data_IF_029959833862
#
_entry.id   IF_029959833862
#
_cell.length_a   1.000
_cell.length_b   1.000
_cell.length_c   1.000
_cell.angle_alpha   90.00
_cell.angle_beta   90.00
_cell.angle_gamma   90.00
#
_symmetry.space_group_name_H-M   'P 1'
#
loop_
_entity.id
_entity.type
_entity.pdbx_description
1 polymer ?
#
# COMPACT_ATOMS: atom_id res chain seq x y z
N UNK A 1 11.80 -27.04 5.81
CA UNK A 1 11.29 -25.75 5.18
C UNK A 1 10.09 -26.01 4.62
N UNK A 2 8.86 -25.50 4.58
CA UNK A 2 7.59 -25.36 4.01
C UNK A 2 7.63 -24.30 3.00
N UNK A 3 7.10 -24.25 2.10
CA UNK A 3 6.50 -23.22 0.84
C UNK A 3 5.45 -22.98 1.34
N UNK A 4 5.01 -21.51 1.63
CA UNK A 4 3.71 -21.06 1.58
C UNK A 4 3.45 -20.23 0.53
N UNK A 5 2.34 -20.52 -0.19
CA UNK A 5 1.59 -19.84 -1.47
C UNK A 5 0.77 -18.96 -1.12
N UNK A 6 0.83 -17.63 -2.01
CA UNK A 6 -0.21 -16.79 -1.29
C UNK A 6 -1.28 -17.37 -2.68
N UNK A 7 -1.87 -18.08 -2.68
CA UNK A 7 -2.56 -18.40 -3.97
C UNK A 7 -4.20 -17.42 -4.18
N UNK A 8 -4.60 -16.76 -5.52
CA UNK A 8 -5.83 -15.93 -5.61
C UNK A 8 -5.70 -17.03 -7.36
N UNK A 9 -6.74 -18.13 -7.13
CA UNK A 9 -7.15 -18.18 -8.44
C UNK A 9 -7.17 -18.07 -9.56
N UNK A 10 -6.86 -17.11 -9.95
CA UNK A 10 -6.74 -16.42 -11.64
C UNK A 10 -5.67 -16.25 -12.61
N UNK A 11 -5.34 -16.73 -13.59
CA UNK A 11 -3.86 -16.80 -14.02
C UNK A 11 -3.29 -16.02 -14.47
N UNK A 12 -4.09 -14.34 -14.66
CA UNK A 12 -3.93 -13.72 -15.08
C UNK A 12 -3.13 -12.41 -14.08
N UNK A 13 -3.29 -12.84 -12.74
CA UNK A 13 -3.30 -11.87 -11.54
C UNK A 13 -1.76 -12.07 -10.86
N UNK A 14 -1.02 -10.90 -10.63
CA UNK A 14 0.19 -10.71 -10.12
C UNK A 14 -0.16 -10.10 -9.10
N UNK A 15 0.96 -11.22 -8.03
CA UNK A 15 0.61 -10.24 -6.47
C UNK A 15 2.10 -9.48 -6.35
N UNK A 16 2.02 -8.34 -6.33
CA UNK A 16 3.13 -7.81 -5.75
C UNK A 16 2.75 -7.64 -3.83
N UNK A 17 3.69 -7.96 -3.42
CA UNK A 17 3.66 -7.96 -1.65
C UNK A 17 4.31 -7.34 -0.98
N UNK A 18 3.69 -6.17 -0.06
CA UNK A 18 4.45 -5.99 0.97
C UNK A 18 3.90 -6.57 2.27
N UNK A 19 4.27 -7.08 3.09
CA UNK A 19 4.39 -7.68 4.35
C UNK A 19 4.55 -6.57 5.89
N UNK A 20 3.51 -6.19 6.59
CA UNK A 20 3.91 -5.93 8.27
C UNK A 20 3.98 -7.32 9.08
N UNK A 21 5.02 -7.29 9.81
CA UNK A 21 5.62 -8.59 10.73
C UNK A 21 4.63 -8.63 12.24
N UNK A 22 4.42 -9.78 12.25
CA UNK A 22 4.19 -9.86 14.02
C UNK A 22 4.80 -9.36 15.24
N UNK A 23 5.70 -8.80 14.83
CA UNK A 23 6.27 -8.21 15.97
C UNK A 23 6.05 -6.79 16.21
N UNK A 24 5.29 -5.91 14.66
CA UNK A 24 5.21 -4.91 14.46
C UNK A 24 3.16 -4.73 14.76
N UNK A 25 2.70 -5.72 15.08
CA UNK A 25 1.25 -5.67 15.15
C UNK A 25 0.97 -6.22 16.78
N UNK A 26 0.40 -5.43 17.50
CA UNK A 26 -0.27 -5.77 18.87
C UNK A 26 -0.80 -7.09 19.30
N UNK A 27 -1.76 -7.42 18.24
CA UNK A 27 -2.14 -8.91 18.26
C UNK A 27 -1.19 -10.19 17.73
N UNK A 28 -0.02 -9.71 16.66
CA UNK A 28 1.06 -10.52 16.70
C UNK A 28 0.59 -10.94 15.22
N UNK A 29 -0.54 -10.68 14.26
CA UNK A 29 -1.00 -11.04 13.47
C UNK A 29 0.15 -10.55 12.00
N UNK A 30 0.04 -11.08 10.94
CA UNK A 30 0.56 -10.30 9.60
C UNK A 30 -0.67 -9.70 8.99
N UNK A 31 -0.45 -8.95 8.17
CA UNK A 31 -1.09 -8.14 7.22
C UNK A 31 -0.02 -8.05 5.77
N UNK A 32 -0.71 -8.27 4.58
CA UNK A 32 -0.39 -8.69 3.43
C UNK A 32 -1.20 -7.60 2.49
N UNK A 33 -0.10 -6.57 1.66
CA UNK A 33 -0.88 -5.74 1.04
C UNK A 33 -1.06 -6.52 -0.30
N UNK A 34 -1.67 -6.77 -1.31
CA UNK A 34 -1.50 -6.94 -2.97
C UNK A 34 -2.08 -6.00 -3.78
N UNK A 35 -2.11 -6.38 -4.74
CA UNK A 35 -2.88 -5.90 -6.10
C UNK A 35 -3.48 -7.00 -6.80
N UNK A 36 -4.73 -6.63 -7.41
CA UNK A 36 -5.29 -7.42 -8.40
C UNK A 36 -5.37 -7.15 -9.64
N UNK A 37 -4.69 -7.04 -10.62
CA UNK A 37 -4.45 -6.79 -11.77
C UNK A 37 -5.74 -7.62 -12.76
N UNK A 38 -6.51 -6.90 -13.63
CA UNK A 38 -7.46 -7.43 -14.32
C UNK A 38 -8.70 -5.90 -14.60
N UNK A 39 -9.65 -6.63 -15.73
CA UNK A 39 -10.74 -5.62 -15.93
C UNK A 39 -11.78 -5.42 -14.53
N UNK A 40 -11.86 -6.36 -13.42
CA UNK A 40 -12.88 -5.91 -12.57
C UNK A 40 -12.33 -5.06 -11.16
N UNK A 41 -11.13 -4.99 -10.73
CA UNK A 41 -10.57 -4.22 -10.25
C UNK A 41 -9.35 -3.68 -10.37
N UNK A 42 -8.79 -3.78 -11.52
CA UNK A 42 -7.91 -2.54 -12.38
C UNK A 42 -6.56 -2.74 -11.66
N UNK A 43 -6.12 -3.14 -10.80
CA UNK A 43 -4.96 -3.05 -10.10
C UNK A 43 -5.11 -2.50 -8.80
N UNK A 44 -6.23 -2.45 -8.54
CA UNK A 44 -6.76 -1.83 -7.01
C UNK A 44 -6.29 -2.71 -5.78
N UNK A 45 -5.65 -2.12 -4.67
CA UNK A 45 -5.03 -2.92 -3.67
C UNK A 45 -5.82 -3.54 -2.47
N UNK A 46 -5.87 -4.55 -2.01
CA UNK A 46 -6.27 -5.43 -1.31
C UNK A 46 -5.35 -5.86 0.21
N UNK A 47 -5.84 -5.87 1.20
CA UNK A 47 -5.22 -6.38 2.28
C UNK A 47 -5.44 -7.78 2.98
N UNK A 48 -5.22 -8.56 3.27
CA UNK A 48 -5.42 -10.07 3.95
C UNK A 48 -4.50 -10.06 5.73
N UNK A 49 -5.42 -10.33 6.00
CA UNK A 49 -4.68 -10.68 7.63
C UNK A 49 -4.04 -12.08 7.77
N UNK A 50 -3.08 -12.81 8.68
CA UNK A 50 -2.47 -13.82 9.11
C UNK A 50 -1.81 -13.92 10.13
N UNK A 51 -2.80 -15.19 11.23
CA UNK A 51 -2.20 -15.53 11.91
C UNK A 51 -0.15 -16.23 12.50
N UNK A 52 -0.07 -16.48 11.01
CA UNK A 52 1.25 -17.33 11.51
C UNK A 52 2.27 -16.33 10.21
N UNK A 53 1.56 -16.02 9.16
CA UNK A 53 2.45 -15.47 8.15
C UNK A 53 2.56 -16.51 7.08
N UNK A 54 2.06 -17.43 7.37
CA UNK A 54 1.67 -18.32 6.25
C UNK A 54 0.77 -19.06 5.51
N UNK A 55 0.11 -18.79 6.06
CA UNK A 55 -1.64 -19.16 6.03
C UNK A 55 -2.54 -18.17 5.93
N UNK A 56 -3.25 -17.50 4.48
CA UNK A 56 -3.81 -16.29 4.51
C UNK A 56 -5.26 -16.89 3.92
N UNK A 57 -6.12 -17.90 4.81
CA UNK A 57 -7.58 -18.01 4.64
C UNK A 57 -7.95 -18.75 3.65
N UNK A 58 -9.43 -18.22 2.74
CA UNK A 58 -9.67 -18.83 1.47
C UNK A 58 -9.19 -17.99 0.63
N UNK A 59 -8.69 -18.93 -0.77
CA UNK A 59 -7.94 -18.18 -1.92
C UNK A 59 -9.32 -17.65 -2.76
N UNK A 60 -10.91 -17.43 -2.35
CA UNK A 60 -12.04 -17.38 -2.90
C UNK A 60 -12.00 -15.77 -2.18
N UNK A 61 -11.68 -15.89 -1.45
CA UNK A 61 -11.84 -14.42 -0.11
C UNK A 61 -10.60 -13.86 -0.89
N UNK A 62 -10.69 -12.31 -1.22
CA UNK A 62 -9.57 -11.49 -1.81
C UNK A 62 -9.41 -10.45 -0.94
N UNK A 63 -10.44 -10.66 0.28
CA UNK A 63 -9.51 -9.64 1.78
C UNK A 63 -10.26 -8.30 1.18
N UNK A 64 -9.69 -7.53 2.20
CA UNK A 64 -10.45 -5.74 2.58
C UNK A 64 -9.88 -4.56 1.62
N UNK A 65 -10.26 -4.01 0.95
CA UNK A 65 -10.20 -2.97 -0.22
C UNK A 65 -9.41 -1.97 0.61
N UNK A 66 -8.12 -1.61 0.07
CA UNK A 66 -7.35 -0.40 0.49
C UNK A 66 -8.03 0.73 -0.01
N UNK A 67 -9.18 1.46 0.52
CA UNK A 67 -10.14 2.32 -0.12
C UNK A 67 -10.85 3.05 1.02
N UNK A 68 -10.65 4.31 0.73
CA UNK A 68 -11.38 5.28 2.03
C UNK A 68 -13.41 5.16 1.64
N UNK A 69 -14.03 5.65 2.41
CA UNK A 69 -15.20 5.61 2.56
C UNK A 69 -15.95 6.45 1.12
N UNK A 70 -15.23 7.42 0.84
CA UNK A 70 -15.79 8.20 -0.56
C UNK A 70 -15.00 7.62 -1.98
N UNK A 71 -14.27 6.48 -1.72
CA UNK A 71 -14.17 5.38 -2.88
C UNK A 71 -12.41 5.68 -3.49
N UNK A 72 -12.25 6.53 -2.71
CA UNK A 72 -10.52 6.66 -3.15
C UNK A 72 -9.79 5.39 -2.86
N UNK A 73 -8.81 5.15 -4.12
CA UNK A 73 -8.34 3.98 -3.29
C UNK A 73 -7.00 3.73 -4.65
N UNK A 74 -5.84 3.03 -3.84
CA UNK A 74 -4.57 2.91 -3.95
C UNK A 74 -4.60 1.71 -5.39
N UNK A 75 -4.26 2.12 -6.73
CA UNK A 75 -3.24 0.94 -7.44
C UNK A 75 -2.14 0.78 -7.81
N UNK A 76 -1.72 -0.41 -8.09
CA UNK A 76 -0.62 -1.22 -8.18
C UNK A 76 0.78 -0.57 -7.47
N UNK A 77 1.47 -1.79 -7.26
CA UNK A 77 2.98 -1.80 -6.92
C UNK A 77 2.32 -1.72 -5.03
N UNK A 78 1.63 -2.10 -4.15
CA UNK A 78 1.41 -1.84 -2.90
C UNK A 78 2.75 -2.02 -2.41
N UNK A 79 2.95 -1.27 -1.26
CA UNK A 79 3.75 -1.59 0.07
C UNK A 79 2.94 -1.24 1.14
N UNK A 80 2.72 -1.86 2.52
CA UNK A 80 2.02 -2.05 3.44
C UNK A 80 3.56 -1.93 4.94
N UNK A 81 2.87 -1.09 5.23
CA UNK A 81 3.94 -1.35 6.85
C UNK A 81 2.97 -0.48 8.06
N UNK A 82 3.60 -0.64 9.11
CA UNK A 82 3.22 -0.44 10.95
C UNK A 82 3.80 0.20 11.98
N UNK A 83 3.44 1.29 12.18
CA UNK A 83 4.07 1.81 13.04
C UNK A 83 3.18 2.55 14.51
N UNK A 84 3.46 2.13 15.94
CA UNK A 84 2.95 2.25 17.18
C UNK A 84 2.16 3.81 17.02
N UNK A 85 2.40 4.38 16.05
CA UNK A 85 2.27 5.72 16.23
C UNK A 85 0.48 5.85 16.08
N UNK A 86 -0.07 7.05 16.54
CA UNK A 86 -1.77 7.18 15.73
C UNK A 86 -2.95 6.64 16.65
N UNK A 87 -2.52 5.65 17.41
CA UNK A 87 -3.61 5.32 18.50
C UNK A 87 -2.66 3.89 19.42
N UNK A 88 -3.32 3.05 20.50
CA UNK A 88 -3.29 1.77 21.15
C UNK A 88 -2.88 1.02 20.62
N UNK A 89 -3.53 1.08 18.93
CA UNK A 89 -2.95 -0.15 18.53
C UNK A 89 -2.11 -0.13 17.47
N UNK A 90 -1.46 1.53 17.21
CA UNK A 90 -0.97 1.64 16.06
C UNK A 90 -1.86 2.10 14.93
N UNK A 91 -1.19 2.26 13.98
CA UNK A 91 -1.49 2.43 12.79
C UNK A 91 -0.80 1.71 11.70
N UNK A 92 -0.81 0.88 10.18
CA UNK A 92 -0.96 0.67 9.27
C UNK A 92 -0.71 1.72 8.11
N UNK A 93 0.16 1.80 7.40
CA UNK A 93 0.45 2.70 5.88
C UNK A 93 0.15 2.14 5.17
N UNK A 94 -0.13 2.28 3.39
CA UNK A 94 -0.38 1.58 2.70
C UNK A 94 -0.09 2.86 1.87
N UNK A 95 1.11 2.55 0.94
CA UNK A 95 1.50 3.05 -0.51
C UNK A 95 1.00 2.41 -1.44
N UNK A 96 0.90 2.81 -3.06
CA UNK A 96 0.82 2.66 -4.11
C UNK A 96 0.87 3.32 -5.21
N UNK A 97 0.77 2.79 -6.13
CA UNK A 97 1.41 3.95 -7.59
C UNK A 97 0.59 4.81 -7.80
N UNK A 98 -0.90 4.68 -8.25
CA UNK A 98 -1.64 5.36 -8.64
C UNK A 98 -2.48 5.79 -7.05
N UNK A 99 -3.25 6.85 -6.94
CA UNK A 99 -4.47 7.06 -6.53
C UNK A 99 -5.43 7.33 -7.26
N UNK A 100 -6.92 6.41 -7.22
CA UNK A 100 -8.13 6.35 -8.16
C UNK A 100 -9.37 7.06 -7.14
N UNK A 101 -9.96 7.80 -7.82
CA UNK A 101 -11.70 7.86 -7.31
C UNK A 101 -12.32 7.10 -7.67
N UNK A 102 -13.70 7.16 -7.06
CA UNK A 102 -14.61 6.42 -7.32
C UNK A 102 -15.30 5.79 -8.64
N UNK A 103 -14.84 6.59 -9.84
CA UNK A 103 -15.22 6.18 -10.92
C UNK A 103 -13.72 5.33 -11.85
N UNK A 104 -12.95 5.04 -10.83
CA UNK A 104 -11.21 4.70 -11.31
C UNK A 104 -10.98 5.25 -12.60
N UNK A 105 -11.00 6.73 -12.24
CA UNK A 105 -10.15 7.85 -12.80
C UNK A 105 -9.12 8.20 -11.69
N UNK A 106 -7.69 8.96 -12.29
CA UNK A 106 -7.06 9.51 -11.41
C UNK A 106 -7.53 10.28 -10.54
N UNK A 107 -6.80 9.94 -9.15
CA UNK A 107 -7.82 11.23 -8.11
C UNK A 107 -7.00 12.66 -7.89
N UNK A 108 -7.07 13.42 -7.38
CA UNK A 108 -6.46 14.49 -6.79
C UNK A 108 -5.42 13.98 -6.01
N UNK A 109 -4.02 14.24 -5.94
CA UNK A 109 -3.28 14.13 -5.17
C UNK A 109 -2.69 12.22 -5.05
N UNK A 110 -2.62 11.50 -6.40
CA UNK A 110 -2.09 10.41 -6.98
C UNK A 110 -0.11 10.25 -6.69
N UNK A 111 0.33 10.08 -6.47
CA UNK A 111 1.71 10.36 -6.09
C UNK A 111 2.38 10.89 -5.01
N UNK A 112 1.46 11.69 -4.12
CA UNK A 112 1.51 12.36 -3.38
C UNK A 112 0.68 11.57 -1.64
N UNK A 113 -0.33 10.67 -1.97
CA UNK A 113 -0.56 10.48 -0.54
C UNK A 113 -1.14 9.33 -0.26
N UNK A 114 -1.14 8.44 0.73
CA UNK A 114 -0.70 7.48 1.26
C UNK A 114 -2.19 7.11 2.12
N UNK A 115 -2.56 5.57 1.92
CA UNK A 115 -4.06 5.39 2.85
C UNK A 115 -3.63 4.71 4.01
N UNK A 116 -4.06 5.22 5.53
CA UNK A 116 -3.72 4.67 6.53
C UNK A 116 -4.58 4.23 7.35
N UNK A 117 -4.90 3.62 8.31
CA UNK A 117 -6.07 3.10 9.15
C UNK A 117 -5.23 2.72 10.43
N UNK A 118 -6.36 2.91 11.39
CA UNK A 118 -6.05 1.79 12.50
C UNK A 118 -7.44 0.80 13.52
N UNK A 119 -8.08 0.28 12.47
CA UNK A 119 -8.57 -0.77 12.24
C UNK A 119 -7.59 -2.03 11.45
N UNK A 120 -6.81 -2.39 12.32
CA UNK A 120 -6.29 -3.43 11.87
C UNK A 120 -6.60 -4.30 12.03
N UNK A 121 -7.77 -4.53 12.27
CA UNK A 121 -8.55 -6.28 12.43
C UNK A 121 -9.30 -6.38 11.55
N UNK A 122 -10.24 -5.45 10.94
CA UNK A 122 -10.75 -5.84 9.18
C UNK A 122 -10.55 -4.73 8.60
N UNK A 123 -9.72 -4.14 8.59
CA UNK A 123 -9.07 -2.95 7.37
C UNK A 123 -10.47 -2.70 6.67
N UNK A 124 -11.26 -1.68 7.58
CA UNK A 124 -12.68 -1.24 6.18
C UNK A 124 -12.64 0.08 6.79
N UNK A 125 -11.78 0.89 7.44
CA UNK A 125 -11.77 2.68 7.63
C UNK A 125 -10.38 2.99 6.90
N UNK A 126 -10.43 3.60 5.97
CA UNK A 126 -9.15 4.41 5.51
C UNK A 126 -9.37 5.98 5.66
N UNK A 127 -8.65 6.33 5.86
CA UNK A 127 -7.96 7.98 5.88
C UNK A 127 -6.66 8.03 5.13
N UNK A 128 -6.82 9.37 3.78
CA UNK A 128 -5.12 9.76 3.12
C UNK A 128 -4.46 10.72 4.16
N UNK A 129 -3.49 10.76 4.08
CA UNK A 129 -2.45 11.24 4.66
C UNK A 129 -0.99 11.68 3.63
N UNK A 130 -0.56 12.80 3.73
CA UNK A 130 0.47 13.13 2.58
C UNK A 130 1.57 12.32 2.79
N UNK A 131 2.04 12.04 1.83
CA UNK A 131 3.27 11.16 1.49
C UNK A 131 4.72 12.14 2.08
N UNK A 132 6.14 12.15 2.43
CA UNK A 132 6.75 12.38 2.53
C UNK A 132 7.93 13.31 1.47
N UNK A 133 7.47 11.97 0.27
CA UNK A 133 8.42 12.27 -0.77
C UNK A 133 6.98 12.44 -1.77
N UNK A 134 6.93 13.46 -2.75
CA UNK A 134 5.99 13.14 -4.30
C UNK A 134 7.08 12.97 -5.11
N UNK A 135 5.60 12.44 -6.38
CA UNK A 135 6.32 12.66 -7.50
C UNK A 135 4.75 12.54 -8.56
N UNK A 136 5.12 12.98 -9.96
CA UNK A 136 4.25 12.92 -10.72
C UNK A 136 3.60 11.43 -11.08
N UNK A 137 2.49 10.78 -11.08
CA UNK A 137 1.46 9.97 -11.51
C UNK A 137 2.21 9.44 -12.81
N UNK A 138 2.35 8.04 -12.87
CA UNK A 138 3.01 7.38 -14.36
C UNK A 138 1.58 7.92 -15.40
N UNK A 139 0.82 8.86 -15.10
CA UNK A 139 -0.38 8.55 -16.24
C UNK A 139 0.11 10.34 -16.50
N UNK A 140 0.11 11.07 -16.04
CA UNK A 140 0.93 12.31 -15.93
C UNK A 140 1.98 12.35 -16.47
N UNK A 141 3.17 11.45 -16.72
CA UNK A 141 4.04 11.69 -17.34
C UNK A 141 4.22 10.32 -18.44
N UNK A 142 3.62 9.63 -18.80
CA UNK A 142 3.29 8.98 -19.80
C UNK A 142 4.27 7.37 -19.36
N UNK A 143 4.57 7.23 -18.29
CA UNK A 143 5.86 6.54 -18.01
C UNK A 143 4.95 5.07 -16.88
N UNK A 144 4.76 3.77 -17.18
CA UNK A 144 4.34 2.95 -16.87
C UNK A 144 4.81 3.06 -15.39
N UNK A 145 5.93 2.75 -15.36
CA UNK A 145 7.52 2.17 -13.73
C UNK A 145 7.63 3.40 -13.43
N UNK A 146 7.16 4.64 -13.42
CA UNK A 146 6.89 5.58 -12.07
C UNK A 146 6.25 4.79 -10.82
N UNK A 147 7.00 5.05 -9.70
CA UNK A 147 6.51 4.79 -8.60
C UNK A 147 6.27 3.59 -8.36
N UNK A 148 6.28 2.44 -9.28
CA UNK A 148 6.31 1.46 -9.31
C UNK A 148 7.03 0.54 -7.84
N UNK A 149 6.08 0.25 -6.78
CA UNK A 149 6.50 -0.18 -5.33
C UNK A 149 7.16 1.17 -4.70
N UNK A 150 6.76 1.57 -4.15
CA UNK A 150 7.21 2.47 -3.02
C UNK A 150 7.39 2.11 -1.58
N UNK A 151 8.24 1.48 -1.27
CA UNK A 151 8.70 1.67 0.19
C UNK A 151 8.01 2.36 1.22
N UNK A 152 8.25 1.96 2.68
CA UNK A 152 7.12 2.61 3.60
C UNK A 152 8.62 1.96 4.85
N UNK A 153 9.09 3.12 5.24
CA UNK A 153 9.79 3.24 6.81
C UNK A 153 9.74 3.91 7.62
N UNK A 154 8.71 3.37 8.54
CA UNK A 154 8.83 4.64 9.91
C UNK A 154 10.37 4.48 10.63
N UNK A 155 10.26 6.09 11.38
CA UNK A 155 11.61 5.62 12.45
C UNK A 155 11.21 5.18 13.59
N UNK A 156 12.42 4.89 14.36
CA UNK A 156 12.43 4.23 15.53
C UNK A 156 11.72 5.07 16.83
N UNK A 157 11.35 6.46 16.46
CA UNK A 157 10.79 7.49 17.53
C UNK A 157 9.39 7.76 17.25
N UNK A 158 8.53 6.79 16.11
CA UNK A 158 7.71 7.20 15.07
C UNK A 158 7.05 8.52 14.84
N UNK A 159 7.97 9.11 14.93
CA UNK A 159 7.65 10.53 14.64
C UNK A 159 7.63 10.78 13.28
N UNK A 160 8.56 10.03 11.96
CA UNK A 160 9.31 10.22 10.79
C UNK A 160 8.71 9.11 9.74
N UNK A 161 8.21 9.45 8.32
CA UNK A 161 8.21 8.46 7.65
C UNK A 161 9.39 8.73 6.62
N UNK A 162 10.32 7.73 6.11
CA UNK A 162 10.87 7.47 4.91
C UNK A 162 10.24 6.93 3.96
N UNK A 163 10.31 7.62 2.44
CA UNK A 163 10.03 6.81 1.46
C UNK A 163 10.86 7.14 0.38
N UNK A 164 10.82 6.36 -0.29
CA UNK A 164 12.19 5.74 -1.36
C UNK A 164 11.48 4.75 -2.36
N UNK A 165 11.17 5.88 -3.67
CA UNK A 165 10.32 5.47 -5.27
C UNK A 165 11.86 5.85 -6.09
N UNK A 166 11.06 5.32 -7.86
CA UNK A 166 11.65 5.35 -8.73
C UNK A 166 10.66 6.36 -9.58
N UNK A 167 10.86 7.94 -9.08
CA UNK A 167 10.26 8.84 -10.08
C UNK A 167 10.48 8.58 -11.46
N UNK A 168 10.05 9.03 -12.52
CA UNK A 168 10.47 10.09 -13.62
C UNK A 168 11.44 11.40 -13.54
N UNK A 169 12.51 11.54 -13.64
CA UNK A 169 12.81 12.82 -13.60
C UNK A 169 12.95 13.32 -15.42
N UNK A 170 12.88 14.42 -15.38
CA UNK A 170 12.53 15.40 -17.07
C UNK A 170 11.98 14.67 -17.71
N UNK A 171 11.49 13.52 -17.75
CA UNK A 171 10.66 12.75 -18.23
C UNK A 171 11.45 12.12 -19.14
N UNK A 172 12.75 12.16 -18.82
CA UNK A 172 13.90 11.23 -19.76
C UNK A 172 14.84 9.75 -18.81
N UNK A 173 14.32 9.68 -17.71
CA UNK A 173 15.30 8.87 -16.49
C UNK A 173 14.53 8.77 -15.90
N UNK A 174 14.60 7.04 -15.18
CA UNK A 174 14.17 6.96 -13.51
C UNK A 174 15.66 7.21 -12.36
N UNK A 175 15.68 7.80 -11.45
CA UNK A 175 16.23 7.32 -10.46
C UNK A 175 15.89 7.26 -9.40
N UNK A 176 16.52 6.90 -8.49
CA UNK A 176 15.76 6.37 -7.08
C UNK A 176 16.07 7.74 -5.99
N UNK A 177 14.80 8.19 -5.41
CA UNK A 177 14.72 9.13 -4.41
C UNK A 177 14.04 8.97 -3.58
N UNK A 178 14.73 9.56 -2.21
CA UNK A 178 13.74 9.34 -0.95
C UNK A 178 13.55 10.37 -0.20
N UNK A 179 13.03 10.68 0.14
CA UNK A 179 12.74 11.64 1.39
C UNK A 179 12.09 11.31 2.89
N UNK A 180 12.41 11.81 3.58
CA UNK A 180 12.06 11.18 4.99
C UNK A 180 11.18 12.80 5.72
N UNK A 181 10.22 12.95 6.14
CA UNK A 181 9.14 13.93 6.53
C UNK A 181 8.49 13.17 7.89
N UNK A 182 8.39 14.17 8.57
CA UNK A 182 7.15 13.86 9.87
C UNK A 182 6.01 13.33 9.36
N UNK A 183 5.45 11.80 10.42
CA UNK A 183 4.20 11.55 10.05
C UNK A 183 2.98 12.08 10.91
N UNK A 184 2.23 12.61 10.32
CA UNK A 184 0.97 13.30 10.75
C UNK A 184 -0.32 12.28 10.35
N UNK A 185 -0.86 11.84 11.09
CA UNK A 185 -2.05 10.95 11.87
C UNK A 185 -2.94 11.35 12.24
#
# INVERSE_FOLDING_TARGET
MGRGDVRCRDPRRRAAAGNARRDETPDGSYAMAFEIVGTKYEGGIFVKTSADGRSWGDPADIGAPVRTAEGYQLTNGPYITWTPAGGDEGTALVSGKTLRDSDGRQAPGSGRTLLVTTDLSEFDSWTTVSAPLEFEDAIDVDHETVGWTTPLLPSRDDERLLRLTSPSVEGERYEISYASGPLTL
#
